data_IF_856566469096
#
_entry.id   IF_856566469096
#
_cell.length_a   1.000
_cell.length_b   1.000
_cell.length_c   1.000
_cell.angle_alpha   90.00
_cell.angle_beta   90.00
_cell.angle_gamma   90.00
#
_symmetry.space_group_name_H-M   'P 1'
#
loop_
_entity.id
_entity.type
_entity.pdbx_description
1 polymer ?
#
# COMPACT_ATOMS: atom_id res chain seq x y z
N UNK A 1 -5.98 23.11 5.50
CA UNK A 1 -5.05 22.16 6.15
C UNK A 1 -5.90 20.69 5.76
N UNK A 2 -5.32 19.56 6.40
CA UNK A 2 -5.97 18.19 6.37
C UNK A 2 -6.08 18.00 8.00
N UNK A 3 -7.41 17.84 7.92
CA UNK A 3 -7.81 17.10 9.85
C UNK A 3 -7.48 15.33 9.49
N UNK A 4 -6.86 15.00 10.33
CA UNK A 4 -6.55 13.49 10.49
C UNK A 4 -7.13 13.08 11.93
N UNK A 5 -8.38 12.34 11.89
CA UNK A 5 -8.59 11.48 12.86
C UNK A 5 -8.39 10.16 13.11
N UNK A 6 -8.27 9.71 14.34
CA UNK A 6 -7.97 8.13 14.63
C UNK A 6 -8.40 7.85 15.39
N UNK A 7 -8.32 6.73 15.36
CA UNK A 7 -9.52 5.89 16.47
C UNK A 7 -9.26 4.21 16.40
N UNK A 8 -9.30 3.86 17.52
CA UNK A 8 -8.91 1.85 17.86
C UNK A 8 -9.98 1.46 18.64
N UNK A 9 -10.07 0.23 17.68
CA UNK A 9 -10.90 -0.17 18.19
C UNK A 9 -10.00 -2.11 18.48
N UNK A 10 -9.95 -2.46 19.48
CA UNK A 10 -9.30 -3.16 20.25
C UNK A 10 -9.83 -4.23 21.33
N UNK A 11 -9.91 -5.85 21.48
CA UNK A 11 -10.47 -6.48 22.37
C UNK A 11 -11.76 -6.01 23.30
N UNK A 12 -12.86 -5.29 22.23
CA UNK A 12 -14.45 -4.54 22.57
C UNK A 12 -13.83 -3.73 22.47
N UNK A 13 -13.41 -2.70 23.34
CA UNK A 13 -12.97 -1.07 23.39
C UNK A 13 -12.72 -0.50 22.33
N UNK A 14 -13.50 0.93 22.47
CA UNK A 14 -12.97 1.91 21.50
C UNK A 14 -12.06 3.08 21.94
N UNK A 15 -10.94 3.13 21.35
CA UNK A 15 -10.01 4.74 22.25
C UNK A 15 -10.10 5.60 20.96
N UNK A 16 -10.55 6.47 21.19
CA UNK A 16 -10.40 7.94 20.16
C UNK A 16 -9.25 8.10 20.47
N UNK A 17 -8.01 8.28 19.65
CA UNK A 17 -6.40 9.12 19.25
C UNK A 17 -6.32 10.43 19.74
N UNK A 18 -7.51 11.24 19.60
CA UNK A 18 -7.62 12.53 18.52
C UNK A 18 -7.29 12.84 16.84
N UNK A 19 -7.57 14.01 17.38
CA UNK A 19 -7.20 14.83 15.62
C UNK A 19 -5.93 15.91 15.31
N UNK A 20 -5.53 15.67 14.46
CA UNK A 20 -4.61 16.85 14.43
C UNK A 20 -4.72 17.26 13.02
N UNK A 21 -3.82 18.36 12.58
CA UNK A 21 -3.69 19.37 11.63
C UNK A 21 -2.52 18.97 10.48
N UNK A 22 -2.38 18.54 9.43
CA UNK A 22 -1.21 18.52 8.40
C UNK A 22 -1.64 19.23 7.11
N UNK A 23 -0.39 19.35 7.33
CA UNK A 23 -0.19 19.84 5.40
C UNK A 23 -0.42 18.53 4.41
N UNK A 24 -0.54 18.98 3.50
CA UNK A 24 -1.49 17.93 1.85
C UNK A 24 -0.56 17.04 1.93
N UNK A 25 0.63 17.26 1.98
CA UNK A 25 1.71 16.79 1.31
C UNK A 25 2.09 16.06 2.62
N UNK A 26 2.47 16.09 4.03
CA UNK A 26 2.73 15.50 4.74
C UNK A 26 1.43 14.24 5.39
N UNK A 27 0.23 14.79 5.28
CA UNK A 27 -0.57 13.89 5.07
C UNK A 27 -1.10 13.25 4.27
N UNK A 28 -0.60 13.64 2.78
CA UNK A 28 -0.01 12.31 1.88
C UNK A 28 0.69 10.79 2.27
N UNK A 29 2.20 11.63 3.09
CA UNK A 29 2.89 10.47 3.75
C UNK A 29 2.42 9.71 4.74
N UNK A 30 1.66 10.35 5.72
CA UNK A 30 1.28 9.47 6.68
C UNK A 30 -0.03 8.55 5.81
N UNK A 31 -0.80 9.04 5.10
CA UNK A 31 -1.61 8.31 4.68
C UNK A 31 -0.91 6.97 3.92
N UNK A 32 0.67 7.73 3.32
CA UNK A 32 0.68 6.08 2.36
C UNK A 32 1.65 5.15 3.44
N UNK A 33 2.56 5.86 4.20
CA UNK A 33 3.27 5.19 5.04
C UNK A 33 3.15 4.14 6.46
N UNK A 34 1.72 5.37 7.03
CA UNK A 34 1.29 4.64 8.26
C UNK A 34 0.15 3.92 8.05
N UNK A 35 -0.88 4.10 7.01
CA UNK A 35 -2.16 3.41 6.63
C UNK A 35 -1.86 1.83 5.71
N UNK A 36 -1.54 2.64 4.28
CA UNK A 36 -1.90 1.78 2.87
C UNK A 36 -0.27 1.00 2.66
N UNK A 37 0.36 1.15 3.66
CA UNK A 37 1.42 0.37 3.65
C UNK A 37 1.91 -0.55 4.68
N UNK A 38 0.68 -0.54 5.54
CA UNK A 38 -0.14 -1.47 6.35
C UNK A 38 -0.88 -2.53 6.05
N UNK A 39 -1.37 -2.44 4.98
CA UNK A 39 -2.72 -3.32 4.27
C UNK A 39 -4.03 -2.01 4.26
N UNK A 40 -4.01 -0.86 4.75
CA UNK A 40 -5.36 -0.09 4.91
C UNK A 40 -6.23 -0.65 4.06
N UNK A 41 -7.26 -0.69 4.15
CA UNK A 41 -8.40 -0.94 3.45
C UNK A 41 -9.35 0.47 3.37
N UNK A 42 -9.58 1.12 1.83
CA UNK A 42 -9.90 2.37 1.71
C UNK A 42 -11.90 2.53 1.60
N UNK A 43 -12.38 2.67 2.76
CA UNK A 43 -13.66 2.44 2.86
C UNK A 43 -14.82 3.50 2.52
N UNK A 44 -14.11 4.56 2.08
CA UNK A 44 -14.58 5.70 2.07
C UNK A 44 -13.78 6.78 1.22
N UNK A 45 -14.23 6.95 -0.05
CA UNK A 45 -13.40 8.28 -0.55
C UNK A 45 -14.67 8.83 -1.46
N UNK A 46 -14.58 10.36 -1.07
CA UNK A 46 -15.67 11.30 -1.43
C UNK A 46 -15.29 12.75 -1.97
N UNK A 47 -14.04 12.75 -2.40
CA UNK A 47 -13.13 13.79 -2.63
C UNK A 47 -12.68 14.91 -1.52
N UNK A 48 -13.81 15.38 -0.57
CA UNK A 48 -13.30 15.96 0.43
C UNK A 48 -12.99 14.91 1.66
N UNK A 49 -13.12 13.93 2.18
CA UNK A 49 -13.18 12.87 3.01
C UNK A 49 -12.42 11.61 2.48
N UNK A 50 -11.28 10.73 3.14
CA UNK A 50 -10.82 9.38 3.06
C UNK A 50 -10.58 9.07 4.35
N UNK A 51 -11.50 7.44 4.35
CA UNK A 51 -11.47 6.50 5.29
C UNK A 51 -10.78 5.24 5.33
N UNK A 52 -10.14 5.07 5.99
CA UNK A 52 -8.81 3.90 5.97
C UNK A 52 -9.14 3.32 7.05
N UNK A 53 -9.32 1.71 6.85
CA UNK A 53 -9.24 0.90 7.97
C UNK A 53 -8.52 -0.33 7.72
N UNK A 54 -7.61 0.22 8.98
CA UNK A 54 -6.27 -1.05 9.25
C UNK A 54 -6.04 -2.28 9.62
N UNK A 55 -6.11 -3.08 9.83
CA UNK A 55 -6.28 -4.50 10.42
C UNK A 55 -5.01 -4.93 10.82
N UNK A 56 -4.18 -4.58 11.96
CA UNK A 56 -2.97 -5.22 12.41
C UNK A 56 -3.01 -5.80 13.88
N UNK A 57 -2.57 -6.97 14.28
CA UNK A 57 -2.12 -7.52 15.48
C UNK A 57 -3.71 -7.68 16.54
N UNK A 58 -5.44 -7.72 15.41
CA UNK A 58 -6.28 -8.06 16.41
C UNK A 58 -6.68 -6.38 16.69
N UNK A 59 -6.05 -5.54 16.31
CA UNK A 59 -6.40 -4.07 16.39
C UNK A 59 -7.21 -3.59 14.97
N UNK A 60 -8.39 -2.79 15.30
CA UNK A 60 -8.78 -2.62 14.13
C UNK A 60 -8.21 -0.36 14.24
N UNK A 61 -7.36 -0.16 13.19
CA UNK A 61 -7.51 1.12 13.36
C UNK A 61 -8.28 1.75 12.29
N UNK A 62 -9.03 2.93 12.30
CA UNK A 62 -9.42 3.67 11.26
C UNK A 62 -8.97 4.92 11.35
N UNK A 63 -8.10 5.79 10.27
CA UNK A 63 -8.09 6.91 10.10
C UNK A 63 -8.92 7.44 9.17
N UNK A 64 -9.12 8.70 9.32
CA UNK A 64 -10.17 9.87 8.62
C UNK A 64 -9.29 11.18 8.30
N UNK A 65 -9.49 11.41 6.58
CA UNK A 65 -8.34 12.44 6.59
C UNK A 65 -9.80 13.61 5.98
N UNK A 66 -9.92 14.93 5.97
CA UNK A 66 -10.73 15.29 5.41
C UNK A 66 -10.16 16.98 5.46
N UNK A 67 -10.31 17.54 4.40
CA UNK A 67 -9.81 18.79 3.74
C UNK A 67 -10.64 19.44 2.81
N UNK A 68 -10.41 20.71 1.89
CA UNK A 68 -11.25 21.35 0.86
C UNK A 68 -10.75 20.38 0.35
N UNK A 69 -11.55 20.49 -0.98
CA UNK A 69 -11.17 19.84 -2.72
C UNK A 69 -10.12 19.28 -2.85
N UNK A 70 -9.33 21.00 -3.13
CA UNK A 70 -8.22 21.82 -3.54
C UNK A 70 -7.43 20.82 -2.91
N UNK A 71 -6.90 21.19 -1.24
CA UNK A 71 -6.29 20.56 -0.36
C UNK A 71 -5.77 18.90 -0.35
N UNK A 72 -7.47 18.56 -0.70
CA UNK A 72 -7.18 16.87 -0.84
C UNK A 72 -7.11 15.85 -2.33
N UNK A 73 -6.56 17.24 -2.80
CA UNK A 73 -6.28 16.56 -4.32
C UNK A 73 -5.25 15.85 -4.43
N UNK A 74 -4.21 15.29 -3.55
CA UNK A 74 -3.37 14.88 -3.83
C UNK A 74 -3.16 13.75 -3.44
N UNK A 75 -3.93 13.28 -2.41
CA UNK A 75 -4.90 12.04 -1.61
C UNK A 75 -5.60 11.47 -2.55
N UNK A 76 -6.39 12.78 -3.06
CA UNK A 76 -7.43 11.88 -4.13
C UNK A 76 -6.94 11.04 -5.20
N UNK A 77 -5.70 11.50 -5.92
CA UNK A 77 -5.14 10.62 -6.43
C UNK A 77 -4.73 9.92 -6.34
N UNK A 78 -3.73 10.02 -5.13
CA UNK A 78 -3.10 8.37 -4.47
C UNK A 78 -4.13 7.52 -4.20
N UNK A 79 -5.42 8.31 -3.51
CA UNK A 79 -6.35 6.58 -3.91
C UNK A 79 -6.88 6.32 -5.01
N UNK A 80 -7.04 7.01 -6.55
CA UNK A 80 -7.31 6.76 -7.36
C UNK A 80 -6.48 5.51 -7.66
N UNK A 81 -5.13 5.56 -7.83
CA UNK A 81 -3.97 4.62 -8.32
C UNK A 81 -4.17 3.46 -7.26
N UNK A 82 -4.15 3.41 -5.79
CA UNK A 82 -3.94 2.39 -4.92
C UNK A 82 -5.33 1.53 -5.03
N UNK A 83 -6.61 2.17 -5.43
CA UNK A 83 -7.84 1.56 -5.68
C UNK A 83 -7.45 0.44 -6.75
N UNK A 84 -7.00 1.10 -7.67
CA UNK A 84 -6.70 0.80 -9.15
C UNK A 84 -6.08 -0.89 -9.27
N UNK A 85 -4.82 -0.46 -8.05
CA UNK A 85 -3.77 -1.42 -7.82
C UNK A 85 -4.43 -3.01 -7.53
N UNK A 86 -5.62 -2.33 -6.10
CA UNK A 86 -6.29 -3.35 -5.04
C UNK A 86 -7.17 -4.24 -6.51
N UNK A 87 -7.87 -3.86 -7.54
CA UNK A 87 -8.76 -4.49 -8.38
C UNK A 87 -7.93 -6.13 -8.80
N UNK A 88 -7.02 -5.99 -8.64
CA UNK A 88 -5.89 -7.23 -9.42
C UNK A 88 -5.64 -8.29 -8.84
N UNK A 89 -5.42 -7.83 -7.10
CA UNK A 89 -4.37 -8.36 -6.52
C UNK A 89 -4.95 -9.47 -5.35
N UNK A 90 -6.07 -9.57 -5.11
CA UNK A 90 -7.03 -10.30 -4.52
C UNK A 90 -6.85 -11.77 -5.01
N UNK A 91 -7.08 -12.32 -5.65
CA UNK A 91 -6.83 -13.37 -6.53
C UNK A 91 -5.04 -14.19 -6.16
N UNK A 92 -4.38 -13.19 -5.81
CA UNK A 92 -3.21 -13.88 -5.91
C UNK A 92 -2.59 -14.32 -4.47
N UNK A 93 -3.00 -13.44 -3.68
CA UNK A 93 -2.74 -13.57 -2.44
C UNK A 93 -3.20 -14.97 -1.76
N UNK A 94 -4.40 -15.18 -2.20
CA UNK A 94 -5.12 -16.60 -1.89
C UNK A 94 -4.20 -17.42 -2.38
N UNK A 95 -3.71 -17.87 -3.76
CA UNK A 95 -3.00 -18.84 -4.00
C UNK A 95 -2.13 -18.96 -3.13
N UNK A 96 -1.12 -17.54 -3.02
CA UNK A 96 0.04 -17.98 -2.34
C UNK A 96 0.08 -18.58 -0.88
N UNK A 97 -0.69 -18.35 0.05
CA UNK A 97 -1.14 -19.25 1.12
C UNK A 97 -1.47 -20.02 1.22
N UNK A 98 -1.70 -20.72 0.36
CA UNK A 98 -2.50 -22.41 -0.03
C UNK A 98 -1.35 -22.76 -0.57
N UNK A 99 0.13 -22.05 -1.08
CA UNK A 99 1.17 -22.92 -1.60
C UNK A 99 1.86 -22.84 -0.34
N UNK A 100 2.06 -21.67 0.11
CA UNK A 100 2.87 -21.64 1.62
C UNK A 100 2.45 -22.38 2.86
N UNK A 101 1.07 -22.84 2.59
CA UNK A 101 0.23 -24.42 3.60
C UNK A 101 1.08 -25.54 3.04
N UNK A 102 1.00 -25.40 1.56
CA UNK A 102 1.36 -26.75 1.02
C UNK A 102 3.06 -27.29 1.06
N UNK A 103 3.83 -26.55 1.43
CA UNK A 103 5.33 -26.50 1.72
C UNK A 103 5.55 -27.57 2.98
N UNK A 104 6.26 -28.29 2.84
CA UNK A 104 6.95 -29.35 4.00
C UNK A 104 7.47 -28.71 5.23
N UNK A 105 6.91 -29.04 6.55
CA UNK A 105 8.00 -28.90 8.07
C UNK A 105 8.44 -27.65 7.30
N UNK A 106 8.21 -26.45 8.46
CA UNK A 106 8.63 -25.55 8.48
C UNK A 106 8.96 -24.46 7.64
N UNK A 107 9.45 -25.32 6.58
CA UNK A 107 9.66 -23.91 5.32
C UNK A 107 8.91 -23.35 4.72
N UNK A 108 7.34 -23.20 5.04
CA UNK A 108 6.35 -22.20 4.37
C UNK A 108 5.97 -21.19 5.70
N UNK A 109 6.73 -20.96 6.83
CA UNK A 109 6.88 -20.31 7.90
C UNK A 109 5.57 -20.90 8.64
N UNK A 110 5.49 -19.59 9.92
CA UNK A 110 4.68 -20.10 10.81
C UNK A 110 2.99 -19.42 10.12
N UNK A 111 2.07 -20.18 10.13
CA UNK A 111 0.69 -19.10 9.62
C UNK A 111 0.83 -18.10 10.41
N UNK A 112 0.71 -18.22 11.58
CA UNK A 112 0.40 -16.66 12.45
C UNK A 112 1.53 -15.47 11.96
N UNK A 113 2.58 -15.89 12.16
CA UNK A 113 3.73 -15.02 11.38
C UNK A 113 3.42 -14.62 9.72
N UNK A 114 2.65 -15.59 9.04
CA UNK A 114 2.13 -14.57 7.76
C UNK A 114 1.15 -13.96 7.52
N UNK A 115 -0.34 -14.62 8.80
CA UNK A 115 -1.35 -14.06 8.84
C UNK A 115 -1.05 -12.75 9.70
N UNK A 116 0.30 -12.60 9.67
CA UNK A 116 0.63 -10.97 10.77
C UNK A 116 1.32 -10.16 9.89
N UNK A 117 1.93 -10.97 8.92
CA UNK A 117 3.19 -9.72 8.17
C UNK A 117 1.95 -9.73 6.95
N UNK A 118 0.90 -10.08 6.36
CA UNK A 118 0.32 -10.38 5.17
C UNK A 118 0.29 -9.18 4.93
N UNK A 119 -0.86 -8.01 5.56
CA UNK A 119 -1.02 -7.08 5.80
C UNK A 119 -0.04 -6.23 4.54
N UNK A 120 0.81 -5.86 5.70
CA UNK A 120 2.34 -4.85 5.40
C UNK A 120 2.50 -5.64 3.58
N UNK A 121 2.81 -6.89 3.49
CA UNK A 121 3.51 -7.28 1.91
C UNK A 121 2.40 -7.31 1.20
N UNK A 122 1.19 -7.34 1.54
CA UNK A 122 0.20 -7.03 0.60
C UNK A 122 0.04 -4.93 0.33
N UNK A 123 -0.34 -4.91 0.94
CA UNK A 123 0.03 -2.71 0.92
C UNK A 123 1.17 -2.38 0.53
N UNK A 124 2.77 -3.03 0.83
CA UNK A 124 3.57 -2.61 0.12
C UNK A 124 3.28 -2.43 -1.14
N UNK A 125 2.99 -4.01 -1.60
CA UNK A 125 2.68 -4.57 -3.34
C UNK A 125 1.73 -3.63 -3.94
N UNK A 126 0.81 -3.44 -3.23
CA UNK A 126 -0.40 -2.56 -3.84
C UNK A 126 0.29 -0.97 -3.94
N UNK A 127 1.21 -0.60 -2.78
CA UNK A 127 1.86 0.75 -2.98
C UNK A 127 2.86 0.57 -4.17
N UNK A 128 3.52 -0.28 -4.65
CA UNK A 128 4.51 -0.08 -5.85
C UNK A 128 3.60 -0.17 -7.08
N UNK A 129 2.75 -1.18 -7.28
CA UNK A 129 1.72 -1.25 -8.30
C UNK A 129 1.46 0.52 -8.52
N UNK A 130 0.33 0.58 -7.84
CA UNK A 130 0.29 2.33 -7.75
C UNK A 130 0.80 3.41 -8.16
N UNK A 131 2.10 3.61 -7.54
CA UNK A 131 3.55 3.92 -8.07
C UNK A 131 3.70 4.16 -9.46
N UNK A 132 4.09 3.08 -10.32
CA UNK A 132 4.15 2.63 -10.96
C UNK A 132 3.02 3.27 -12.21
N UNK A 133 1.56 3.03 -11.99
CA UNK A 133 0.57 3.10 -12.48
C UNK A 133 0.39 4.88 -12.55
N UNK A 134 0.85 5.63 -11.61
CA UNK A 134 0.79 6.88 -11.41
C UNK A 134 1.78 7.57 -12.21
N UNK A 135 2.83 6.47 -12.64
CA UNK A 135 3.89 7.18 -13.67
C UNK A 135 3.72 6.34 -14.97
N UNK A 136 2.67 5.88 -15.46
CA UNK A 136 2.01 5.81 -16.83
C UNK A 136 2.66 4.02 -16.91
N UNK A 137 3.14 3.67 -16.22
CA UNK A 137 3.81 2.01 -16.46
C UNK A 137 2.31 0.96 -16.43
N UNK A 138 2.26 0.63 -17.61
CA UNK A 138 1.10 -0.37 -17.56
C UNK A 138 1.28 -1.45 -18.13
N UNK A 139 2.87 -2.24 -18.52
CA UNK A 139 3.12 -3.38 -18.93
C UNK A 139 3.22 -4.34 -17.36
N UNK A 140 2.68 -5.39 -17.97
CA UNK A 140 2.40 -6.48 -16.97
C UNK A 140 4.11 -7.32 -16.41
N UNK A 141 4.99 -6.86 -16.96
CA UNK A 141 5.94 -7.73 -16.99
C UNK A 141 6.43 -6.93 -16.02
N UNK A 142 7.17 -5.77 -16.59
CA UNK A 142 7.68 -4.82 -15.51
C UNK A 142 6.53 -3.86 -14.43
N UNK A 143 5.80 -4.36 -14.66
CA UNK A 143 4.95 -3.85 -13.21
C UNK A 143 4.83 -5.42 -12.05
N UNK A 144 5.36 -6.64 -13.10
CA UNK A 144 5.64 -7.78 -11.98
C UNK A 144 6.42 -7.50 -11.35
N UNK A 145 8.10 -7.27 -11.99
CA UNK A 145 9.93 -7.06 -11.93
C UNK A 145 9.56 -5.61 -11.03
N UNK A 146 8.62 -4.73 -10.81
CA UNK A 146 8.77 -3.52 -10.06
C UNK A 146 8.06 -3.65 -8.33
N UNK A 147 6.74 -4.55 -8.59
CA UNK A 147 6.22 -5.30 -7.00
C UNK A 147 7.58 -6.05 -6.38
N UNK A 148 8.50 -6.73 -7.35
CA UNK A 148 9.52 -7.67 -6.16
C UNK A 148 10.59 -6.52 -5.75
N UNK A 149 10.77 -5.10 -6.22
CA UNK A 149 11.54 -4.54 -5.83
C UNK A 149 11.69 -3.93 -4.29
N UNK A 150 10.13 -3.53 -4.36
CA UNK A 150 9.96 -3.19 -2.73
C UNK A 150 9.88 -1.59 -3.30
N UNK A 151 9.21 -0.45 -2.28
CA UNK A 151 8.96 0.54 -2.36
C UNK A 151 10.31 1.57 -2.69
N UNK A 152 11.34 1.26 -1.92
CA UNK A 152 12.72 1.78 -1.46
C UNK A 152 13.59 1.82 -2.54
N UNK A 153 13.51 0.77 -3.30
CA UNK A 153 14.14 0.40 -5.13
C UNK A 153 13.64 0.96 -6.04
N UNK A 154 12.11 0.62 -6.05
CA UNK A 154 11.83 1.14 -6.73
C UNK A 154 11.74 2.42 -7.77
N UNK A 155 11.57 3.77 -6.94
CA UNK A 155 11.61 4.94 -7.58
C UNK A 155 13.53 4.80 -7.96
N UNK A 156 14.36 4.21 -7.65
CA UNK A 156 15.92 4.46 -8.06
C UNK A 156 16.12 3.50 -9.11
N UNK A 157 15.29 2.54 -9.29
CA UNK A 157 15.10 1.52 -10.84
C UNK A 157 13.98 2.51 -11.89
N UNK A 158 13.15 2.97 -11.44
CA UNK A 158 12.28 3.64 -12.29
C UNK A 158 13.59 4.92 -12.91
N UNK A 159 13.94 5.73 -12.10
CA UNK A 159 15.28 6.41 -12.61
C UNK A 159 16.09 6.12 -13.75
N UNK A 160 16.47 4.78 -13.32
CA UNK A 160 17.77 4.01 -14.41
C UNK A 160 16.79 3.76 -15.65
N UNK A 161 15.65 3.16 -15.74
CA UNK A 161 14.68 2.66 -16.55
C UNK A 161 14.41 4.15 -17.59
N UNK A 162 14.37 5.40 -16.89
CA UNK A 162 14.01 6.54 -18.00
C UNK A 162 15.79 7.09 -18.31
N UNK A 163 16.55 6.83 -17.64
CA UNK A 163 18.43 7.49 -18.04
C UNK A 163 18.72 6.54 -18.81
N UNK A 164 18.39 5.08 -18.98
CA UNK A 164 18.84 4.12 -20.18
C UNK A 164 17.74 3.41 -21.15
N UNK A 165 16.97 3.98 -20.97
CA UNK A 165 15.85 3.49 -22.05
C UNK A 165 14.84 2.15 -22.18
N UNK A 166 15.83 1.62 -20.99
CA UNK A 166 15.17 -0.38 -20.96
C UNK A 166 14.21 -0.20 -20.25
N UNK A 167 13.50 -1.47 -19.98
CA UNK A 167 12.14 -1.74 -19.89
C UNK A 167 12.95 -1.57 -17.62
N UNK A 168 11.34 -1.59 -17.00
CA UNK A 168 11.54 -1.76 -15.51
C UNK A 168 12.45 -3.34 -15.46
N UNK A 169 11.70 -4.57 -15.98
CA UNK A 169 11.81 -6.03 -15.53
C UNK A 169 13.68 -5.92 -16.23
N UNK A 170 13.89 -5.32 -17.53
CA UNK A 170 15.37 -5.33 -17.83
C UNK A 170 16.39 -5.05 -16.40
N UNK A 171 15.72 -3.89 -16.24
CA UNK A 171 16.75 -3.31 -15.18
C UNK A 171 16.67 -4.06 -13.63
N UNK A 172 15.76 -4.68 -13.41
CA UNK A 172 15.36 -5.28 -12.46
C UNK A 172 15.90 -6.66 -12.25
N UNK A 173 16.60 -7.19 -13.36
CA UNK A 173 17.32 -8.62 -14.32
C UNK A 173 18.73 -7.96 -13.73
N UNK A 174 19.38 -6.60 -14.52
CA UNK A 174 20.34 -6.25 -14.15
C UNK A 174 21.30 -6.23 -13.09
N UNK A 175 20.02 -5.83 -12.17
CA UNK A 175 20.41 -5.62 -10.48
C UNK A 175 20.88 -7.07 -10.12
N UNK A 176 19.86 -7.72 -10.41
CA UNK A 176 20.05 -9.55 -9.82
C UNK A 176 21.21 -10.17 -9.78
N UNK A 177 22.12 -10.07 -10.72
CA UNK A 177 23.39 -10.42 -11.39
C UNK A 177 24.53 -9.94 -10.52
#
# INVERSE_FOLDING_TARGET
>A
MIRITMCRDRDGEHFDQGSREEQPLQALRTMVEAELAFGGNITEATGTRITIVTRVFSCVDTSVFEGSLEEMQPLNQAVYYYLQACERQDEVMQGILADLARLPNGQGGSPLIISMAAPMLIGQNRLCRSSMLALGITDEHDLAAGQLLGLRNLFAAIELMQETGMSLAAVSAAVAT
#
